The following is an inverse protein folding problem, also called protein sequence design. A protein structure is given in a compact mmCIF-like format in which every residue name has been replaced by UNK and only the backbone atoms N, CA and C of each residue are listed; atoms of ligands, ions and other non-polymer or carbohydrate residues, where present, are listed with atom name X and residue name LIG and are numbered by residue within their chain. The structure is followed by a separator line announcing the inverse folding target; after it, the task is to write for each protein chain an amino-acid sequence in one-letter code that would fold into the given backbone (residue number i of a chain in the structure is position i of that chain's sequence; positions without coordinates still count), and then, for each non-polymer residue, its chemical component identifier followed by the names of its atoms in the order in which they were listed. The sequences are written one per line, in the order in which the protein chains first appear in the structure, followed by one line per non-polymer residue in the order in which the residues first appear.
data_IF_160994056694
#
_entry.id   IF_160994056694
#
_cell.length_a   1.000
_cell.length_b   1.000
_cell.length_c   1.000
_cell.angle_alpha   90.00
_cell.angle_beta   90.00
_cell.angle_gamma   90.00
#
_symmetry.space_group_name_H-M   'P 1'
#
loop_
_entity.id
_entity.type
_entity.pdbx_description
1 polymer ?
#
# COMPACT_ATOMS: atom_id res chain seq x y z
N UNK A 1 -16.97 0.41 1.44
CA UNK A 1 -16.03 0.73 2.36
C UNK A 1 -16.42 0.32 3.75
N UNK A 2 -15.00 0.21 4.42
CA UNK A 2 -15.10 -0.63 6.06
C UNK A 2 -14.99 0.36 6.42
N UNK A 3 -15.78 0.46 7.56
CA UNK A 3 -15.41 1.47 8.79
C UNK A 3 -14.18 0.77 9.59
N UNK A 4 -13.61 2.14 9.51
CA UNK A 4 -11.73 2.18 9.97
C UNK A 4 -11.40 3.21 11.01
N UNK A 5 -10.90 2.30 11.90
CA UNK A 5 -11.12 3.81 13.07
C UNK A 5 -9.82 4.78 12.62
N UNK A 6 -9.86 5.84 12.74
CA UNK A 6 -8.73 7.44 12.57
C UNK A 6 -8.90 7.69 11.48
N UNK A 7 -9.78 7.06 10.09
CA UNK A 7 -10.35 7.70 9.52
C UNK A 7 -10.49 8.79 8.47
N UNK A 8 -10.60 9.85 8.02
CA UNK A 8 -11.04 11.20 7.84
C UNK A 8 -12.58 10.42 7.62
N UNK A 9 -13.62 11.69 7.92
CA UNK A 9 -15.08 11.19 7.92
C UNK A 9 -15.23 11.32 6.14
N UNK A 10 -15.94 10.25 5.79
CA UNK A 10 -16.17 10.18 4.24
C UNK A 10 -18.06 9.81 4.09
N UNK A 11 -18.68 10.19 3.66
CA UNK A 11 -19.99 9.84 3.05
C UNK A 11 -20.27 9.28 2.35
N UNK A 12 -18.93 8.43 1.68
CA UNK A 12 -19.07 7.20 0.58
C UNK A 12 -19.61 5.76 1.64
N UNK A 13 -20.32 4.78 0.94
CA UNK A 13 -20.31 3.47 1.41
C UNK A 13 -19.36 2.64 0.50
N UNK A 14 -18.77 3.05 -0.67
CA UNK A 14 -18.19 1.64 -1.72
C UNK A 14 -17.65 2.58 -2.36
N UNK A 15 -16.46 2.06 -3.20
CA UNK A 15 -15.25 2.81 -3.51
C UNK A 15 -15.96 2.11 -5.31
N UNK A 16 -16.75 3.19 -6.15
CA UNK A 16 -16.72 2.83 -7.83
C UNK A 16 -15.82 2.94 -8.94
N UNK A 17 -14.66 3.88 -8.06
CA UNK A 17 -13.81 3.96 -9.24
C UNK A 17 -12.51 2.93 -9.50
N UNK A 18 -12.00 2.40 -10.47
CA UNK A 18 -10.60 1.60 -10.22
C UNK A 18 -9.57 2.59 -11.13
N UNK A 19 -9.22 1.67 -10.82
CA UNK A 19 -7.16 2.22 -11.00
C UNK A 19 -6.47 1.31 -11.72
N UNK A 20 -5.84 1.84 -12.92
CA UNK A 20 -5.77 1.25 -13.96
C UNK A 20 -4.34 1.46 -15.00
N UNK A 21 -3.50 0.38 -15.05
CA UNK A 21 -2.34 0.79 -15.80
C UNK A 21 -3.06 0.57 -16.85
N UNK A 22 -2.90 1.21 -17.73
CA UNK A 22 -3.11 1.81 -19.17
C UNK A 22 -2.09 1.71 -20.08
N UNK A 23 -2.46 1.17 -21.32
CA UNK A 23 -1.21 1.46 -22.38
C UNK A 23 -1.99 1.43 -23.41
N UNK A 24 -1.98 2.51 -24.93
CA UNK A 24 -2.11 2.35 -26.06
C UNK A 24 -0.44 2.56 -26.76
N UNK A 25 -1.31 2.14 -28.15
CA UNK A 25 -0.47 1.72 -29.15
C UNK A 25 -0.75 2.29 -30.66
N UNK A 26 -0.47 3.14 -31.38
CA UNK A 26 -1.66 3.23 -32.52
C UNK A 26 -0.65 2.28 -33.68
N UNK A 27 -1.53 2.01 -34.36
CA UNK A 27 -1.67 1.09 -35.87
C UNK A 27 -1.37 1.90 -36.70
N UNK A 28 -0.79 1.93 -37.50
CA UNK A 28 -0.76 2.45 -39.09
C UNK A 28 -0.61 1.58 -40.10
N UNK A 29 -1.12 1.79 -41.31
CA UNK A 29 -1.08 1.13 -42.23
C UNK A 29 0.51 1.36 -42.99
N UNK A 30 0.84 0.90 -44.30
CA UNK A 30 2.15 1.26 -45.23
C UNK A 30 2.40 2.46 -45.36
N UNK A 31 1.17 3.26 -45.61
CA UNK A 31 1.47 4.50 -45.53
C UNK A 31 1.78 5.60 -44.58
N UNK A 32 1.94 4.57 -43.25
CA UNK A 32 2.23 5.39 -42.04
C UNK A 32 0.87 6.48 -41.77
N UNK A 33 -0.42 6.12 -42.37
CA UNK A 33 -1.83 6.83 -41.83
C UNK A 33 -1.80 5.88 -40.39
N UNK A 34 -2.26 6.47 -39.68
CA UNK A 34 -3.17 5.79 -38.22
C UNK A 34 -4.61 4.86 -38.99
N UNK A 35 -4.73 3.57 -38.58
CA UNK A 35 -5.48 3.02 -38.72
C UNK A 35 -6.34 3.13 -37.69
N UNK A 36 -5.99 2.30 -36.97
CA UNK A 36 -6.32 2.28 -35.30
C UNK A 36 -5.68 2.42 -34.33
N UNK A 37 -5.71 2.40 -32.76
CA UNK A 37 -5.43 2.90 -31.87
C UNK A 37 -5.36 1.00 -31.14
N UNK A 38 -4.60 0.75 -30.76
CA UNK A 38 -4.72 -1.13 -29.70
C UNK A 38 -4.47 -0.43 -28.31
N UNK A 39 -5.37 -0.39 -27.59
CA UNK A 39 -5.51 -0.16 -26.08
C UNK A 39 -5.28 -1.75 -25.07
N UNK A 40 -4.87 -1.92 -23.86
CA UNK A 40 -4.96 -2.42 -23.36
C UNK A 40 -4.60 -1.76 -21.39
N UNK A 41 -5.05 -2.78 -20.18
CA UNK A 41 -5.18 -1.95 -19.52
C UNK A 41 -5.33 -3.60 -18.24
N UNK A 42 -5.14 -2.65 -16.93
CA UNK A 42 -4.70 -3.82 -16.02
C UNK A 42 -5.70 -3.01 -14.86
N UNK A 43 -6.31 -4.18 -14.61
CA UNK A 43 -7.11 -3.48 -13.10
C UNK A 43 -6.63 -3.40 -12.14
N UNK A 44 -6.56 -2.52 -10.93
CA UNK A 44 -5.69 -2.50 -10.08
C UNK A 44 -6.09 -3.25 -8.74
N UNK A 45 -7.75 -3.02 -8.73
CA UNK A 45 -8.42 -3.22 -7.52
C UNK A 45 -8.46 -4.87 -7.61
N UNK A 46 -8.64 -5.12 -6.16
CA UNK A 46 -8.33 -6.49 -5.92
C UNK A 46 -7.58 -7.30 -6.57
N UNK A 47 -6.21 -6.65 -7.23
CA UNK A 47 -5.01 -7.75 -7.62
C UNK A 47 -4.49 -8.13 -6.55
N UNK A 48 -4.70 -9.13 -5.89
CA UNK A 48 -3.88 -9.75 -4.63
C UNK A 48 -2.55 -10.31 -5.06
N UNK A 49 -2.72 -10.74 -6.84
CA UNK A 49 -1.33 -11.23 -6.87
C UNK A 49 -0.21 -9.92 -7.07
N UNK A 50 -0.40 -8.58 -7.35
CA UNK A 50 0.49 -7.89 -7.60
C UNK A 50 0.91 -7.43 -6.57
N UNK A 51 0.59 -7.09 -5.02
CA UNK A 51 1.08 -6.90 -4.21
C UNK A 51 1.38 -8.17 -2.75
N UNK A 52 1.17 -9.23 -3.49
CA UNK A 52 1.76 -10.35 -2.59
C UNK A 52 2.99 -10.46 -3.27
N UNK A 53 3.26 -10.51 -4.85
CA UNK A 53 5.14 -10.34 -5.30
C UNK A 53 5.54 -9.33 -4.97
N UNK A 54 5.09 -7.89 -4.74
CA UNK A 54 5.41 -7.01 -4.35
C UNK A 54 6.17 -7.17 -2.83
N UNK A 55 5.46 -7.91 -2.18
CA UNK A 55 5.71 -8.08 -0.96
C UNK A 55 6.70 -8.80 -0.59
N UNK A 56 7.05 -9.74 -1.36
CA UNK A 56 8.08 -11.21 -1.75
C UNK A 56 9.49 -10.33 -2.23
N UNK A 57 9.22 -9.48 -3.16
CA UNK A 57 10.47 -8.63 -3.47
C UNK A 57 11.08 -8.08 -2.36
N UNK A 58 10.14 -6.69 -1.77
CA UNK A 58 10.43 -6.07 -0.31
C UNK A 58 11.32 -6.93 0.69
N UNK A 59 10.34 -7.80 1.13
CA UNK A 59 10.79 -8.75 2.56
C UNK A 59 11.01 -10.28 1.98
N UNK A 60 12.55 -10.46 1.71
CA UNK A 60 12.77 -11.48 1.52
C UNK A 60 13.04 -12.32 2.88
N UNK A 61 13.28 -13.61 2.61
CA UNK A 61 13.48 -14.27 3.99
C UNK A 61 14.66 -13.86 4.61
N UNK A 62 14.48 -13.89 6.13
CA UNK A 62 15.42 -13.34 6.85
C UNK A 62 15.70 -12.41 7.01
N UNK A 63 14.97 -11.04 5.97
CA UNK A 63 15.16 -9.94 6.33
C UNK A 63 14.60 -8.79 7.39
N UNK A 64 13.18 -9.48 8.21
CA UNK A 64 12.98 -9.21 9.48
C UNK A 64 12.98 -10.17 10.40
N UNK A 65 12.56 -9.53 11.61
CA UNK A 65 12.68 -10.34 12.96
C UNK A 65 12.03 -11.72 12.71
N UNK A 66 12.46 -12.18 13.32
CA UNK A 66 11.40 -13.93 13.80
C UNK A 66 9.86 -13.14 14.24
N UNK A 67 8.87 -13.88 13.28
CA UNK A 67 7.57 -13.23 14.16
C UNK A 67 6.88 -12.32 13.22
N UNK A 68 8.06 -11.23 12.37
CA UNK A 68 7.68 -10.00 12.07
C UNK A 68 7.21 -10.34 10.59
N UNK A 69 5.89 -10.40 9.84
CA UNK A 69 5.86 -9.75 8.71
C UNK A 69 5.43 -8.60 7.41
N UNK A 70 5.94 -9.02 6.59
CA UNK A 70 5.96 -7.50 5.92
C UNK A 70 4.20 -7.52 5.41
N UNK A 71 4.42 -6.50 5.04
CA UNK A 71 2.74 -5.88 4.32
C UNK A 71 2.87 -4.77 3.55
N UNK A 72 2.24 -5.13 2.45
CA UNK A 72 2.03 -4.28 0.82
C UNK A 72 0.64 -3.92 0.74
N UNK A 73 0.85 -2.65 0.57
CA UNK A 73 -0.72 -2.07 -0.16
C UNK A 73 -0.97 -1.10 -0.94
N UNK A 74 -2.00 -0.91 -1.90
CA UNK A 74 -1.82 0.09 -2.91
C UNK A 74 -3.43 0.37 -2.34
N UNK A 75 -3.39 1.68 -2.29
CA UNK A 75 -4.84 2.58 -2.13
C UNK A 75 -5.15 3.18 -3.28
N UNK A 76 -6.70 3.40 -3.70
CA UNK A 76 -6.92 4.71 -4.85
C UNK A 76 -7.70 5.80 -3.52
N UNK A 77 -6.95 6.66 -3.86
CA UNK A 77 -7.23 7.82 -2.68
C UNK A 77 -6.18 6.99 -1.44
N UNK A 78 -7.51 7.00 0.08
CA UNK A 78 -7.35 6.77 1.26
C UNK A 78 -7.51 4.97 1.42
N UNK A 79 -8.70 4.71 0.10
CA UNK A 79 -9.09 3.25 0.66
C UNK A 79 -8.22 2.59 -0.38
N UNK A 80 -8.01 0.86 0.24
CA UNK A 80 -7.21 0.38 0.47
C UNK A 80 -8.08 -0.57 -0.48
N UNK A 81 -7.22 -1.12 -1.91
CA UNK A 81 -7.62 -1.70 -3.37
C UNK A 81 -7.38 -2.73 -3.38
N UNK A 82 -5.80 -2.84 -2.83
CA UNK A 82 -5.14 -4.43 -3.23
C UNK A 82 -4.43 -4.52 -1.72
N UNK A 83 -4.49 -5.54 -1.31
CA UNK A 83 -3.76 -5.66 0.16
C UNK A 83 -3.33 -7.21 0.88
N UNK A 84 -1.89 -7.09 1.24
CA UNK A 84 -1.96 -8.42 2.19
C UNK A 84 -2.18 -7.86 3.63
N UNK A 85 -2.50 -7.02 4.05
CA UNK A 85 -3.08 -7.02 5.31
C UNK A 85 -4.12 -7.55 5.55
N UNK A 86 -4.21 -8.15 7.18
CA UNK A 86 -5.49 -9.18 7.53
C UNK A 86 -6.10 -8.03 8.38
N UNK A 87 -7.75 -8.33 8.58
CA UNK A 87 -8.45 -8.00 9.03
C UNK A 87 -8.10 -9.24 10.48
N UNK A 88 -8.78 -8.90 11.93
CA UNK A 88 -8.70 -10.34 12.46
C UNK A 88 -9.44 -12.21 12.04
N UNK A 89 -10.47 -11.46 11.12
CA UNK A 89 -11.12 -13.03 10.76
C UNK A 89 -10.03 -13.49 9.33
N UNK A 90 -8.88 -12.66 9.36
CA UNK A 90 -8.09 -13.98 8.41
C UNK A 90 -8.20 -13.43 7.31
N UNK A 91 -9.09 -12.18 6.69
CA UNK A 91 -9.76 -11.67 5.35
C UNK A 91 -8.89 -10.84 5.05
N UNK A 92 -8.80 -10.47 3.94
CA UNK A 92 -7.40 -9.28 3.10
C UNK A 92 -8.44 -7.66 3.57
N UNK A 93 -7.86 -6.86 4.12
CA UNK A 93 -8.39 -5.45 4.66
C UNK A 93 -9.02 -4.77 3.61
N UNK A 94 -9.45 -5.12 2.81
CA UNK A 94 -10.09 -4.36 1.34
C UNK A 94 -10.99 -3.48 1.81
N UNK A 95 -11.13 -2.11 1.36
CA UNK A 95 -12.14 -1.13 1.76
C UNK A 95 -11.77 -0.60 2.45
N UNK A 96 -10.93 -1.01 3.61
CA UNK A 96 -10.34 0.17 4.84
C UNK A 96 -9.91 1.14 4.33
N UNK A 97 -9.76 2.19 5.49
CA UNK A 97 -8.69 3.19 5.19
C UNK A 97 -8.21 3.45 5.70
N UNK A 98 -7.13 4.44 4.99
CA UNK A 98 -5.62 5.22 5.63
C UNK A 98 -5.95 5.95 6.88
N UNK A 99 -5.45 6.21 8.09
CA UNK A 99 -6.10 7.19 8.78
C UNK A 99 -6.07 8.96 8.75
N UNK A 100 -6.73 9.32 9.17
CA UNK A 100 -6.55 10.93 8.54
C UNK A 100 -5.27 11.49 8.45
N UNK A 101 -4.37 11.42 9.86
CA UNK A 101 -2.77 11.90 9.48
C UNK A 101 -2.18 11.65 8.23
N UNK A 102 -2.04 10.17 7.89
CA UNK A 102 -1.44 9.52 6.78
C UNK A 102 -2.18 10.05 5.29
N UNK A 103 -3.69 10.00 5.44
CA UNK A 103 -4.13 10.99 4.21
C UNK A 103 -3.33 12.26 3.65
N UNK A 104 -3.97 13.14 5.04
CA UNK A 104 -3.36 14.65 4.47
C UNK A 104 -2.04 14.97 4.58
N UNK A 105 -1.09 14.09 4.87
CA UNK A 105 0.26 13.69 4.58
C UNK A 105 1.00 13.72 3.79
N UNK A 106 0.41 12.69 2.76
CA UNK A 106 0.70 11.87 1.82
C UNK A 106 -0.13 12.17 0.60
N UNK A 107 -1.83 12.52 0.72
CA UNK A 107 -2.39 12.84 -0.43
C UNK A 107 -2.45 14.37 -0.46
N UNK A 108 -2.63 15.28 0.49
CA UNK A 108 -3.01 16.53 0.67
C UNK A 108 -1.33 17.43 0.49
N UNK A 109 -0.18 16.79 1.29
CA UNK A 109 0.76 17.67 1.01
C UNK A 109 1.90 17.26 -0.52
N UNK A 110 1.50 15.62 -0.48
CA UNK A 110 2.50 14.90 -1.14
C UNK A 110 3.79 14.50 -0.76
N UNK A 111 3.54 14.07 0.40
CA UNK A 111 5.19 14.39 1.11
C UNK A 111 4.80 12.55 1.33
N UNK A 112 6.40 11.83 1.57
CA UNK A 112 6.24 10.88 1.66
C UNK A 112 6.30 10.24 3.17
N UNK A 113 5.37 9.11 4.00
CA UNK A 113 5.14 9.22 5.12
C UNK A 113 6.59 8.24 5.51
N UNK A 114 7.56 8.15 6.53
CA UNK A 114 8.30 7.23 7.08
C UNK A 114 8.23 7.63 8.54
N UNK A 115 7.38 6.41 8.88
CA UNK A 115 6.91 6.34 10.60
C UNK A 115 6.12 5.16 10.66
N UNK A 116 5.97 5.13 12.44
CA UNK A 116 4.59 4.47 12.63
C UNK A 116 3.62 4.79 12.59
N UNK A 117 2.94 3.61 12.06
CA UNK A 117 1.15 4.13 11.79
C UNK A 117 0.64 3.08 12.25
N UNK A 118 -1.00 3.19 12.60
CA UNK A 118 -1.55 2.51 12.60
C UNK A 118 -2.33 1.92 11.69
N UNK A 119 -2.05 0.62 11.49
CA UNK A 119 -2.54 -0.30 10.11
C UNK A 119 -3.66 -1.42 10.43
N UNK A 120 -4.99 -0.92 10.69
CA UNK A 120 -5.96 -1.68 10.77
C UNK A 120 -6.55 -2.31 12.25
N UNK A 121 -5.42 -2.86 12.62
CA UNK A 121 -5.56 -3.65 13.91
C UNK A 121 -4.43 -3.40 15.00
N UNK A 122 -3.16 -2.70 14.28
CA UNK A 122 -1.87 -3.31 15.11
C UNK A 122 -1.02 -1.24 14.11
N UNK A 123 0.16 -1.61 15.38
CA UNK A 123 1.38 -0.62 14.80
C UNK A 123 2.05 -1.57 14.01
N UNK A 124 2.63 -0.74 12.83
CA UNK A 124 3.32 -1.01 12.01
C UNK A 124 4.77 0.32 11.61
N UNK A 125 5.68 -0.29 11.65
CA UNK A 125 7.10 0.94 10.55
C UNK A 125 6.59 1.03 9.46
N UNK A 126 6.22 1.95 9.04
CA UNK A 126 5.42 1.90 7.61
C UNK A 126 5.81 3.30 6.85
N UNK A 127 6.20 2.98 5.57
CA UNK A 127 6.02 3.82 4.53
C UNK A 127 4.97 4.31 3.59
N UNK A 128 4.96 4.86 3.04
CA UNK A 128 3.90 5.55 2.30
C UNK A 128 4.43 6.78 1.78
N UNK A 129 3.72 6.44 -0.02
CA UNK A 129 4.43 7.50 -1.01
C UNK A 129 2.56 7.64 -2.02
N UNK A 130 2.99 9.14 -2.03
CA UNK A 130 1.96 8.97 -3.20
C UNK A 130 2.00 8.28 -4.49
N UNK A 131 1.14 8.07 -5.18
CA UNK A 131 0.79 7.50 -6.85
C UNK A 131 0.03 8.46 -7.40
N UNK A 132 0.86 8.53 -8.33
CA UNK A 132 0.53 9.83 -9.57
C UNK A 132 0.13 9.12 -10.59
N UNK A 133 -1.08 10.02 -11.49
CA UNK A 133 -1.15 9.93 -12.61
C UNK A 133 -0.36 10.28 -13.80
N UNK A 134 -0.73 9.93 -14.84
CA UNK A 134 -0.13 10.60 -16.12
C UNK A 134 -0.02 11.77 -16.52
N UNK A 135 -1.26 12.84 -15.45
CA UNK A 135 -1.19 14.47 -15.41
C UNK A 135 -0.46 14.81 -14.09
N UNK A 136 -0.13 14.22 -13.12
CA UNK A 136 0.74 14.46 -12.09
C UNK A 136 -0.23 14.40 -10.93
N UNK A 137 -1.44 13.89 -10.84
CA UNK A 137 -2.95 13.63 -9.92
C UNK A 137 -2.30 13.21 -9.26
N UNK A 138 -2.46 13.75 -7.80
CA UNK A 138 -1.90 12.34 -6.41
C UNK A 138 -3.42 11.25 -7.08
N UNK A 139 -3.52 10.17 -7.43
CA UNK A 139 -4.75 9.04 -7.16
C UNK A 139 -4.42 8.47 -6.47
N UNK A 140 -4.01 8.02 -5.41
CA UNK A 140 -3.77 7.25 -4.49
C UNK A 140 -1.99 7.04 -3.41
N UNK A 141 -2.38 5.90 -2.83
CA UNK A 141 -0.87 5.74 -2.37
C UNK A 141 -0.14 4.20 -2.34
N UNK A 142 1.07 4.02 -2.68
CA UNK A 142 1.43 3.08 -2.13
C UNK A 142 1.92 2.86 -0.80
N UNK A 143 2.00 1.51 -0.05
CA UNK A 143 2.12 1.46 1.20
C UNK A 143 3.24 0.21 1.51
N UNK A 144 4.25 0.39 2.53
CA UNK A 144 4.55 -0.78 3.18
C UNK A 144 4.93 -0.80 4.37
N UNK A 145 5.23 -1.77 5.19
CA UNK A 145 5.28 -1.99 6.29
C UNK A 145 5.46 -3.37 7.14
N UNK A 146 6.38 -3.38 8.54
CA UNK A 146 5.97 -4.77 8.97
C UNK A 146 5.64 -3.91 10.51
N UNK A 147 5.44 -5.02 11.01
CA UNK A 147 4.82 -5.39 12.51
C UNK A 147 5.86 -4.68 13.10
N UNK A 148 5.74 -3.77 14.25
CA UNK A 148 6.60 -3.10 14.90
C UNK A 148 6.58 -3.66 16.17
N UNK A 149 5.41 -4.56 16.66
CA UNK A 149 6.10 -5.37 18.53
C UNK A 149 7.59 -6.58 17.95
N UNK A 150 7.42 -6.81 16.70
CA UNK A 150 8.50 -8.33 17.29
C UNK A 150 9.30 -6.86 16.87
N UNK A 151 9.63 -6.57 16.12
CA UNK A 151 11.06 -5.44 15.99
C UNK A 151 11.48 -5.19 16.94
N UNK A 152 10.43 -4.21 17.93
CA UNK A 152 11.05 -3.37 19.25
C UNK A 152 11.44 -5.10 19.88
N UNK A 153 10.88 -6.12 20.48
CA UNK A 153 11.05 -6.70 21.41
C UNK A 153 12.20 -7.82 20.71
N UNK A 154 12.73 -7.50 19.24
CA UNK A 154 14.59 -7.84 19.23
C UNK A 154 15.61 -7.04 19.45
N UNK A 155 15.26 -5.72 19.48
CA UNK A 155 15.88 -4.47 20.32
C UNK A 155 16.36 -4.37 21.23
N UNK A 156 15.03 -4.99 22.29
CA UNK A 156 15.57 -4.90 23.88
C UNK A 156 16.07 -6.00 23.98
N UNK A 157 15.83 -7.52 23.34
CA UNK A 157 16.36 -7.99 23.44
C UNK A 157 18.02 -8.61 23.69
N UNK A 158 18.19 -8.02 22.30
CA UNK A 158 19.53 -7.20 21.97
C UNK A 158 20.38 -6.44 22.80
N UNK A 159 19.37 -5.48 23.48
CA UNK A 159 20.43 -4.51 24.51
C UNK A 159 20.76 -4.75 25.85
N UNK A 160 19.84 -6.29 26.71
CA UNK A 160 19.81 -6.46 28.00
C UNK A 160 21.27 -7.38 27.83
N UNK A 161 21.24 -8.13 26.44
CA UNK A 161 22.44 -9.09 26.35
C UNK A 161 23.71 -8.20 26.38
N UNK A 162 23.55 -7.14 25.41
CA UNK A 162 24.93 -6.37 25.53
C UNK A 162 25.30 -5.99 27.34
N UNK A 163 24.53 -5.51 27.78
CA UNK A 163 25.14 -5.34 29.36
C UNK A 163 24.61 -6.15 30.27
N UNK A 164 24.48 -7.36 29.63
CA UNK A 164 24.72 -8.81 31.04
C UNK A 164 26.13 -8.99 30.78
N UNK A 165 26.87 -8.71 29.41
CA UNK A 165 28.03 -9.36 29.36
C UNK A 165 28.93 -7.65 29.87
N UNK A 166 28.60 -6.79 30.37
CA UNK A 166 29.47 -5.66 31.14
C UNK A 166 29.92 -6.35 32.47
#
# INVERSE_FOLDING_TARGET
LVPTPNAAPDPRNEETRGLLIHSATPVHNDARRLQAVLEGGVLLNGNSELVDRLNAIIYRDGTLPLGSKGTATLFLGDTRIATNVRLFAGERALGTRASQVVREHVLDEGKVWLDTAFVVNDYYVSGYEPVLDSYGERVGMLYVGFLEAPFSDAMQGALLTLFDDL
#
